data_IF_813972163418
#
_entry.id   IF_813972163418
#
_cell.length_a   1.000
_cell.length_b   1.000
_cell.length_c   1.000
_cell.angle_alpha   90.00
_cell.angle_beta   90.00
_cell.angle_gamma   90.00
#
_symmetry.space_group_name_H-M   'P 1'
#
loop_
_entity.id
_entity.type
_entity.pdbx_description
1 polymer ?
#
# COMPACT_ATOMS: atom_id res chain seq x y z
N UNK A 1 -13.67 -5.66 32.73
CA UNK A 1 -13.78 -6.53 31.27
C UNK A 1 -12.47 -7.10 31.14
N UNK A 2 -12.80 -8.67 31.06
CA UNK A 2 -11.70 -9.57 30.26
C UNK A 2 -10.81 -8.59 29.50
N UNK A 3 -9.44 -8.20 28.83
CA UNK A 3 -9.47 -8.34 28.04
C UNK A 3 -9.86 -8.94 26.33
N UNK A 4 -10.22 -8.65 25.53
CA UNK A 4 -10.69 -8.85 24.06
C UNK A 4 -9.36 -9.67 23.37
N UNK A 5 -8.97 -10.47 22.86
CA UNK A 5 -7.95 -11.29 21.66
C UNK A 5 -9.11 -11.50 20.34
N UNK A 6 -8.51 -10.75 19.57
CA UNK A 6 -9.07 -10.54 18.29
C UNK A 6 -7.95 -10.86 17.32
N UNK A 7 -7.96 -11.72 16.50
CA UNK A 7 -7.23 -12.13 15.20
C UNK A 7 -8.28 -12.08 13.82
N UNK A 8 -7.88 -11.31 12.82
CA UNK A 8 -8.54 -10.97 11.72
C UNK A 8 -7.96 -11.84 10.47
N UNK A 9 -8.08 -13.12 9.82
CA UNK A 9 -7.77 -13.49 8.53
C UNK A 9 -8.40 -13.20 7.51
N UNK A 10 -8.44 -13.60 6.38
CA UNK A 10 -8.74 -13.15 5.13
C UNK A 10 -10.47 -13.24 4.63
N UNK A 11 -10.53 -14.30 5.77
CA UNK A 11 -12.68 -14.98 6.05
C UNK A 11 -12.57 -15.44 6.84
N UNK A 12 -12.12 -15.05 7.78
CA UNK A 12 -12.26 -15.44 9.24
C UNK A 12 -11.95 -14.58 10.04
N UNK A 13 -12.92 -14.19 11.40
CA UNK A 13 -12.80 -13.08 12.74
C UNK A 13 -12.59 -14.21 13.87
N UNK A 14 -11.81 -13.89 14.75
CA UNK A 14 -11.73 -14.54 15.71
C UNK A 14 -11.25 -14.30 17.10
N UNK A 15 -12.37 -14.19 17.90
CA UNK A 15 -12.11 -13.36 19.35
C UNK A 15 -12.40 -14.54 20.71
N UNK A 16 -11.42 -14.15 21.25
CA UNK A 16 -11.54 -14.80 22.57
C UNK A 16 -11.64 -16.52 22.19
N UNK A 17 -10.86 -16.88 21.22
CA UNK A 17 -10.66 -18.53 20.31
C UNK A 17 -12.32 -18.88 19.87
N UNK A 18 -12.87 -17.63 19.71
CA UNK A 18 -14.20 -18.45 19.50
C UNK A 18 -14.15 -17.43 17.56
N UNK A 19 -14.13 -18.94 16.32
CA UNK A 19 -14.03 -18.37 15.20
C UNK A 19 -15.71 -18.10 14.20
N UNK A 20 -15.26 -17.08 13.58
CA UNK A 20 -16.42 -16.58 12.50
C UNK A 20 -15.94 -16.46 11.41
N UNK A 21 -16.87 -17.29 10.63
CA UNK A 21 -16.24 -16.78 8.89
C UNK A 21 -17.11 -15.48 8.60
N UNK A 22 -16.73 -14.27 7.75
CA UNK A 22 -17.61 -13.45 7.69
C UNK A 22 -17.22 -12.94 5.74
N UNK A 23 -17.88 -12.33 5.14
CA UNK A 23 -18.12 -12.22 4.15
C UNK A 23 -18.01 -10.38 3.67
N UNK A 24 -16.81 -9.99 2.56
CA UNK A 24 -16.92 -8.61 2.74
C UNK A 24 -17.23 -8.07 1.56
N UNK A 25 -18.30 -7.13 1.69
CA UNK A 25 -18.60 -6.15 0.50
C UNK A 25 -18.81 -5.25 0.50
N UNK A 26 -17.94 -4.26 -1.15
CA UNK A 26 -18.18 -2.89 -0.94
C UNK A 26 -19.58 -2.26 -0.92
N UNK A 27 -19.51 -1.26 0.02
CA UNK A 27 -20.31 -0.22 -0.34
C UNK A 27 -19.54 1.45 -0.43
N UNK A 28 -20.58 2.25 -0.70
CA UNK A 28 -20.49 3.71 -0.32
C UNK A 28 -20.73 3.35 1.20
N UNK A 29 -19.97 4.28 1.62
CA UNK A 29 -19.85 4.62 3.29
C UNK A 29 -21.14 5.83 3.27
N UNK A 30 -21.20 6.71 3.27
CA UNK A 30 -22.42 7.04 3.11
C UNK A 30 -23.96 6.33 3.27
N UNK A 31 -23.84 5.63 2.15
CA UNK A 31 -24.90 4.28 2.01
C UNK A 31 -25.06 3.53 3.24
N UNK A 32 -23.91 3.12 3.32
CA UNK A 32 -24.11 1.82 4.77
C UNK A 32 -24.57 2.57 6.12
N UNK A 33 -24.15 3.78 6.13
CA UNK A 33 -24.42 4.75 7.67
C UNK A 33 -26.03 4.92 7.23
N UNK A 34 -26.48 5.15 6.69
CA UNK A 34 -28.03 5.33 5.70
C UNK A 34 -28.58 6.43 6.28
N UNK A 35 -27.84 7.28 7.25
CA UNK A 35 -28.00 8.62 8.50
C UNK A 35 -27.11 9.65 8.20
N UNK A 36 -26.95 10.43 7.54
CA UNK A 36 -25.84 11.49 7.11
C UNK A 36 -25.32 12.04 8.77
N UNK A 37 -25.93 11.68 9.53
CA UNK A 37 -25.44 12.62 11.39
C UNK A 37 -24.36 10.90 11.61
N UNK A 38 -24.96 9.96 11.66
CA UNK A 38 -23.79 8.57 11.93
C UNK A 38 -22.98 8.78 11.05
N UNK A 39 -23.08 8.73 9.38
CA UNK A 39 -21.69 8.76 8.95
C UNK A 39 -20.98 9.69 8.90
N UNK A 40 -21.12 11.33 9.36
CA UNK A 40 -20.67 12.58 10.14
C UNK A 40 -19.93 12.21 11.10
N UNK A 41 -20.13 11.27 12.30
CA UNK A 41 -20.00 11.20 13.43
C UNK A 41 -18.83 10.42 13.53
N UNK A 42 -18.65 9.19 12.50
CA UNK A 42 -17.70 7.97 12.53
C UNK A 42 -16.81 8.24 11.70
N UNK A 43 -17.03 9.18 10.89
CA UNK A 43 -15.87 10.13 10.04
C UNK A 43 -15.28 11.21 10.29
N UNK A 44 -15.54 11.97 11.13
CA UNK A 44 -14.77 12.82 12.06
C UNK A 44 -13.97 11.99 12.96
N UNK A 45 -14.72 11.17 13.66
CA UNK A 45 -14.09 10.11 15.34
C UNK A 45 -13.00 9.76 14.99
N UNK A 46 -13.24 8.84 13.52
CA UNK A 46 -12.14 8.19 13.08
C UNK A 46 -11.00 8.64 12.45
N UNK A 47 -11.20 10.03 11.74
CA UNK A 47 -9.95 10.41 11.11
C UNK A 47 -9.46 11.33 12.56
N UNK A 48 -10.27 11.48 13.41
CA UNK A 48 -9.62 12.62 14.33
C UNK A 48 -8.72 11.75 15.02
N UNK A 49 -9.29 10.78 15.80
CA UNK A 49 -8.35 9.70 16.88
C UNK A 49 -7.97 8.70 15.81
N UNK A 50 -7.76 8.41 14.73
CA UNK A 50 -7.01 7.39 14.11
C UNK A 50 -6.53 7.38 13.13
N UNK A 51 -6.40 8.75 12.42
CA UNK A 51 -6.20 9.01 11.28
C UNK A 51 -6.73 8.31 9.95
N UNK A 52 -8.00 7.39 10.84
CA UNK A 52 -8.81 6.61 9.53
C UNK A 52 -9.12 7.34 8.76
N UNK A 53 -9.37 7.22 7.26
CA UNK A 53 -10.46 8.14 6.13
C UNK A 53 -11.31 6.95 6.12
N UNK A 54 -12.77 7.46 5.75
CA UNK A 54 -13.60 6.55 5.44
C UNK A 54 -14.58 7.27 5.06
N UNK A 55 -14.21 8.24 4.11
CA UNK A 55 -15.27 9.32 3.38
C UNK A 55 -15.89 8.51 2.21
N UNK A 56 -14.99 7.51 1.24
CA UNK A 56 -15.51 6.93 -0.03
C UNK A 56 -15.78 6.15 0.06
N UNK A 57 -15.17 4.77 -0.62
CA UNK A 57 -16.13 3.51 -0.28
C UNK A 57 -15.17 2.44 0.60
N UNK A 58 -16.28 1.91 1.53
CA UNK A 58 -15.59 1.25 2.88
C UNK A 58 -16.11 -0.41 2.25
N UNK A 59 -15.59 -1.29 2.77
CA UNK A 59 -15.62 -2.95 2.56
C UNK A 59 -16.64 -3.06 4.15
N UNK A 60 -17.56 -3.51 3.75
CA UNK A 60 -18.73 -3.74 5.10
C UNK A 60 -18.26 -5.08 5.32
N UNK A 61 -18.36 -5.70 7.06
CA UNK A 61 -18.30 -7.45 7.12
C UNK A 61 -19.61 -7.59 7.56
N UNK A 62 -19.82 -8.81 6.95
CA UNK A 62 -21.17 -9.50 7.10
C UNK A 62 -20.81 -11.48 7.79
N UNK A 63 -20.77 -11.26 8.93
CA UNK A 63 -20.64 -12.46 10.06
C UNK A 63 -21.86 -13.42 9.35
N UNK A 64 -21.92 -15.12 8.95
CA UNK A 64 -22.53 -16.07 9.11
C UNK A 64 -23.83 -16.00 10.42
N UNK A 65 -25.49 -15.71 9.98
CA UNK A 65 -26.32 -16.02 11.15
C UNK A 65 -25.89 -17.14 12.04
N UNK A 66 -25.12 -17.99 12.11
CA UNK A 66 -25.25 -18.95 12.84
C UNK A 66 -23.70 -18.58 13.43
N UNK A 67 -22.69 -17.63 13.03
CA UNK A 67 -21.73 -17.48 14.09
C UNK A 67 -22.17 -16.40 14.74
N UNK A 68 -23.35 -14.97 14.26
CA UNK A 68 -23.14 -13.86 14.59
C UNK A 68 -24.29 -14.30 15.97
N UNK A 69 -24.98 -15.33 16.64
CA UNK A 69 -25.58 -15.72 17.84
C UNK A 69 -24.45 -16.28 18.71
N UNK A 70 -23.28 -16.81 18.36
CA UNK A 70 -22.47 -17.16 19.45
C UNK A 70 -21.98 -15.80 20.34
N UNK A 71 -21.90 -16.34 21.36
CA UNK A 71 -20.73 -14.92 22.44
C UNK A 71 -19.00 -15.14 21.78
N UNK A 72 -18.67 -14.72 21.62
CA UNK A 72 -18.83 -12.88 21.79
C UNK A 72 -19.23 -12.18 20.59
N UNK A 73 -19.35 -13.20 19.24
CA UNK A 73 -19.95 -12.39 17.95
C UNK A 73 -21.52 -11.49 18.22
N UNK A 74 -22.21 -12.48 18.52
CA UNK A 74 -23.32 -11.49 19.43
C UNK A 74 -23.54 -10.36 20.15
N UNK A 75 -22.11 -10.06 20.78
CA UNK A 75 -22.63 -8.67 20.93
C UNK A 75 -21.51 -7.65 20.40
N UNK A 76 -20.84 -7.95 19.68
CA UNK A 76 -20.43 -6.98 18.90
C UNK A 76 -20.84 -6.84 17.35
N UNK A 77 -21.54 -7.75 16.76
CA UNK A 77 -22.29 -7.96 15.62
C UNK A 77 -23.80 -7.91 15.11
N UNK A 78 -24.18 -7.92 16.57
CA UNK A 78 -25.98 -8.06 16.35
C UNK A 78 -26.16 -7.64 14.96
N UNK A 79 -27.68 -7.89 14.96
CA UNK A 79 -28.30 -7.46 13.39
C UNK A 79 -28.99 -6.16 13.25
N UNK A 80 -28.58 -5.18 12.34
CA UNK A 80 -28.34 -3.64 12.50
C UNK A 80 -27.24 -3.08 13.03
N UNK A 81 -26.14 -3.55 13.61
CA UNK A 81 -24.76 -3.13 14.24
C UNK A 81 -23.81 -2.90 13.04
N UNK A 82 -23.08 -1.65 12.69
CA UNK A 82 -22.11 -1.27 12.05
C UNK A 82 -20.74 -2.21 12.06
N UNK A 83 -20.19 -2.86 11.17
CA UNK A 83 -18.81 -3.35 11.12
C UNK A 83 -18.31 -3.32 9.98
N UNK A 84 -16.99 -2.06 9.68
CA UNK A 84 -16.53 -1.75 8.63
C UNK A 84 -15.02 -2.20 8.64
N UNK A 85 -14.28 -2.54 7.89
CA UNK A 85 -13.31 -2.87 7.35
C UNK A 85 -12.74 -1.99 6.28
N UNK A 86 -11.32 -1.04 7.02
CA UNK A 86 -10.55 -0.21 6.61
C UNK A 86 -9.39 0.21 6.63
N UNK A 87 -8.24 -0.19 5.54
CA UNK A 87 -6.78 0.39 6.09
C UNK A 87 -6.63 -0.08 7.75
N UNK A 88 -6.77 -1.75 7.56
CA UNK A 88 -6.23 -2.54 7.97
C UNK A 88 -6.93 -2.48 9.18
N UNK A 89 -8.30 -1.69 9.72
CA UNK A 89 -9.04 -1.59 10.63
C UNK A 89 -10.05 -2.38 10.86
N UNK A 90 -10.55 -2.93 11.40
CA UNK A 90 -12.07 -3.47 11.79
C UNK A 90 -12.79 -2.37 12.86
N UNK A 91 -13.68 -1.86 12.28
CA UNK A 91 -14.52 -1.21 13.98
C UNK A 91 -16.01 -1.80 13.69
N UNK A 92 -16.48 -1.64 14.90
CA UNK A 92 -17.50 -2.16 15.51
C UNK A 92 -18.52 -0.85 16.55
N UNK A 93 -19.37 -0.74 16.18
CA UNK A 93 -20.48 -0.01 16.75
C UNK A 93 -20.76 -1.40 18.08
N UNK A 94 -20.59 -0.92 19.26
CA UNK A 94 -21.51 -1.68 20.54
C UNK A 94 -21.96 -0.75 21.38
N UNK A 95 -23.61 -0.84 21.11
CA UNK A 95 -24.10 0.03 22.02
C UNK A 95 -24.02 1.57 21.80
N UNK A 96 -23.11 2.46 22.51
CA UNK A 96 -23.30 4.02 22.51
C UNK A 96 -21.48 3.76 22.27
N UNK A 97 -20.63 2.70 22.48
CA UNK A 97 -19.18 2.76 22.44
C UNK A 97 -18.83 2.34 20.55
N UNK A 98 -17.63 2.91 20.02
CA UNK A 98 -17.09 2.82 18.77
C UNK A 98 -15.50 1.91 19.44
N UNK A 99 -15.49 0.41 18.63
CA UNK A 99 -14.72 -0.10 19.32
C UNK A 99 -13.69 -0.45 17.94
N UNK A 100 -12.76 -0.25 17.75
CA UNK A 100 -11.14 -0.41 16.82
C UNK A 100 -10.73 -1.00 16.80
N UNK A 101 -10.39 -2.00 16.04
CA UNK A 101 -9.02 -3.12 16.12
C UNK A 101 -8.44 -2.53 15.12
N UNK A 102 -6.89 -2.66 15.23
CA UNK A 102 -6.41 -2.70 14.17
C UNK A 102 -5.81 -3.94 13.99
N UNK A 103 -6.16 -4.50 12.70
CA UNK A 103 -5.34 -6.12 12.25
C UNK A 103 -3.75 -5.68 12.70
N UNK A 104 -3.43 -6.85 13.70
CA UNK A 104 -2.09 -6.81 13.89
C UNK A 104 -0.87 -7.28 12.67
N UNK A 105 -0.27 -6.51 12.03
CA UNK A 105 0.65 -6.69 11.10
C UNK A 105 1.27 -7.59 11.48
N UNK A 106 1.27 -8.65 10.59
CA UNK A 106 2.20 -9.68 11.15
C UNK A 106 3.75 -8.90 10.78
N UNK A 107 3.86 -9.07 12.20
CA UNK A 107 5.44 -9.05 12.11
C UNK A 107 6.17 -9.99 11.41
N UNK A 108 6.45 -9.59 10.24
CA UNK A 108 7.05 -10.86 9.60
C UNK A 108 8.76 -10.88 9.72
N UNK A 109 8.49 -11.44 11.16
CA UNK A 109 9.98 -11.37 11.70
C UNK A 109 10.64 -12.24 10.82
N UNK A 110 11.91 -11.84 9.75
CA UNK A 110 13.13 -11.95 9.60
C UNK A 110 13.32 -12.91 8.41
N UNK A 111 12.20 -12.63 7.08
CA UNK A 111 12.82 -12.67 5.98
C UNK A 111 13.93 -11.35 5.30
N UNK A 112 14.43 -11.84 4.11
CA UNK A 112 14.88 -10.39 4.22
C UNK A 112 13.73 -9.90 3.20
N UNK A 113 13.10 -9.28 3.45
CA UNK A 113 11.83 -8.24 2.70
C UNK A 113 12.53 -7.66 1.27
N UNK A 114 12.99 -7.98 0.44
CA UNK A 114 13.40 -7.91 -0.77
C UNK A 114 12.17 -7.96 -1.81
N UNK A 115 12.39 -7.15 -2.82
CA UNK A 115 11.30 -7.80 -3.90
C UNK A 115 12.61 -8.67 -4.66
N UNK A 116 11.80 -9.84 -5.28
CA UNK A 116 13.01 -10.39 -6.25
C UNK A 116 12.37 -9.93 -7.94
N UNK A 117 13.63 -10.46 -8.39
CA UNK A 117 13.61 -9.86 -9.85
C UNK A 117 13.06 -11.15 -10.76
N UNK A 118 12.15 -10.82 -11.99
CA UNK A 118 11.91 -9.43 -12.34
C UNK A 118 11.32 -8.61 -11.90
N UNK A 119 11.02 -6.93 -11.76
CA UNK A 119 10.26 -6.38 -11.33
C UNK A 119 9.72 -5.88 -12.33
N UNK A 120 8.41 -5.98 -12.84
CA UNK A 120 7.59 -5.31 -14.07
C UNK A 120 6.34 -4.40 -13.10
N UNK A 121 6.63 -3.07 -13.31
CA UNK A 121 5.99 -2.32 -12.69
C UNK A 121 3.96 -2.46 -13.23
N UNK A 122 4.35 -2.62 -14.54
CA UNK A 122 3.07 -2.64 -14.56
C UNK A 122 1.88 -3.88 -14.75
N UNK A 123 2.55 -5.06 -14.78
CA UNK A 123 2.41 -6.18 -14.17
C UNK A 123 1.89 -6.39 -12.33
N UNK A 124 2.90 -5.59 -11.85
CA UNK A 124 2.15 -5.39 -10.43
C UNK A 124 1.44 -4.56 -10.55
N UNK A 125 0.58 -3.32 -11.14
CA UNK A 125 0.08 -2.87 -11.33
C UNK A 125 -1.30 -3.44 -11.71
N UNK A 126 -1.19 -4.00 -12.66
CA UNK A 126 -2.32 -5.03 -12.85
C UNK A 126 -2.93 -5.72 -12.06
N UNK A 127 -2.18 -6.58 -11.31
CA UNK A 127 -1.89 -7.30 -10.27
C UNK A 127 -2.61 -7.44 -8.76
N UNK A 128 -2.00 -6.04 -8.92
CA UNK A 128 -2.09 -5.79 -6.94
C UNK A 128 -2.67 -4.33 -6.51
N UNK A 129 -2.47 -2.95 -7.73
CA UNK A 129 -2.70 -1.75 -7.13
C UNK A 129 -4.36 -1.64 -7.11
N UNK A 130 -5.23 -2.41 -6.91
CA UNK A 130 -6.81 -2.81 -6.55
C UNK A 130 -6.82 -3.56 -5.60
N UNK A 131 -6.25 -4.43 -5.40
CA UNK A 131 -6.67 -5.33 -4.32
C UNK A 131 -5.60 -5.95 -3.21
N UNK A 132 -6.13 -5.55 -1.85
CA UNK A 132 -5.26 -5.96 -0.27
C UNK A 132 -5.01 -7.16 -0.53
N UNK A 133 -4.05 -7.97 -1.25
CA UNK A 133 -3.69 -9.31 -1.68
C UNK A 133 -2.80 -9.80 -0.87
N UNK A 134 -2.52 -10.87 0.48
CA UNK A 134 -1.30 -11.03 0.75
C UNK A 134 -0.39 -11.43 -0.01
N UNK A 135 -0.58 -12.16 -1.38
CA UNK A 135 0.45 -12.42 -2.15
C UNK A 135 1.45 -11.27 -2.88
N UNK A 136 0.59 -10.32 -3.04
CA UNK A 136 1.39 -8.78 -2.90
C UNK A 136 2.19 -7.85 -2.39
N UNK A 137 1.77 -8.58 -1.03
CA UNK A 137 2.41 -7.91 -0.10
C UNK A 137 3.88 -9.02 0.18
N UNK A 138 3.65 -10.25 -0.15
CA UNK A 138 4.80 -11.41 -0.43
C UNK A 138 5.35 -10.85 -1.21
N UNK A 139 5.16 -10.53 -2.72
CA UNK A 139 5.84 -10.72 -3.66
C UNK A 139 6.19 -9.00 -3.94
N UNK A 140 5.78 -8.00 -3.35
CA UNK A 140 6.17 -7.01 -3.78
C UNK A 140 6.27 -6.26 -1.89
N UNK A 141 7.28 -6.51 -1.01
CA UNK A 141 7.08 -6.12 0.03
C UNK A 141 7.64 -4.09 0.22
N UNK A 142 7.17 -3.68 0.83
CA UNK A 142 7.80 -2.54 0.96
C UNK A 142 8.43 -2.62 1.93
N UNK A 143 9.60 -1.31 2.17
CA UNK A 143 9.85 -1.46 3.54
C UNK A 143 9.55 -0.75 4.42
N UNK A 144 9.78 -1.62 5.71
CA UNK A 144 9.13 -0.64 6.92
C UNK A 144 10.14 -0.66 8.27
N UNK A 145 9.48 -0.16 9.27
CA UNK A 145 10.51 0.23 10.75
C UNK A 145 11.68 1.17 10.25
N UNK A 146 12.86 0.52 10.73
CA UNK A 146 13.96 1.34 10.99
C UNK A 146 14.89 1.83 9.68
N UNK A 147 14.58 0.69 8.86
CA UNK A 147 15.02 1.47 6.89
C UNK A 147 14.25 1.88 6.21
N UNK A 148 12.59 1.91 6.67
CA UNK A 148 11.50 3.34 6.26
C UNK A 148 12.27 4.45 6.43
N UNK A 149 12.36 4.85 8.22
CA UNK A 149 13.13 6.26 8.69
C UNK A 149 14.30 6.66 7.75
N UNK A 150 15.21 5.70 7.44
CA UNK A 150 16.55 5.80 7.43
C UNK A 150 16.82 6.44 5.67
N UNK A 151 16.14 5.30 4.69
CA UNK A 151 15.71 5.43 3.60
C UNK A 151 14.76 7.12 3.29
N UNK A 152 14.14 7.06 3.72
CA UNK A 152 12.90 8.52 3.49
C UNK A 152 13.77 9.41 4.08
N UNK A 153 14.50 9.77 4.94
CA UNK A 153 15.77 10.55 5.53
C UNK A 153 16.84 11.01 4.52
N UNK A 154 17.18 9.82 3.73
CA UNK A 154 18.26 10.18 2.51
C UNK A 154 17.21 10.87 1.38
N UNK A 155 16.11 10.08 0.98
CA UNK A 155 15.49 11.05 -0.12
C UNK A 155 15.45 12.33 0.25
N UNK A 156 14.71 12.94 1.50
CA UNK A 156 14.08 14.42 1.93
C UNK A 156 15.22 14.53 1.82
N UNK A 157 16.11 14.38 2.15
CA UNK A 157 17.53 15.00 2.39
C UNK A 157 18.64 15.75 0.67
N UNK A 158 18.31 14.88 0.14
CA UNK A 158 18.75 14.53 -1.54
C UNK A 158 18.49 14.73 -2.49
N UNK A 159 17.13 14.71 -2.56
CA UNK A 159 16.48 13.77 -3.47
C UNK A 159 15.09 14.76 -4.02
N UNK A 160 14.14 14.37 -2.89
CA UNK A 160 12.65 15.21 -3.24
C UNK A 160 12.53 15.17 -1.39
N UNK A 161 11.51 16.66 -1.02
CA UNK A 161 10.94 16.95 0.36
C UNK A 161 9.29 15.89 0.22
N UNK A 162 8.86 15.48 -0.13
CA UNK A 162 7.52 14.90 -0.40
C UNK A 162 7.70 13.60 0.41
N UNK A 163 6.88 12.69 0.76
CA UNK A 163 6.78 11.85 1.41
C UNK A 163 6.99 10.44 0.06
N UNK A 164 7.75 9.87 0.52
CA UNK A 164 7.59 8.42 -0.64
C UNK A 164 5.77 7.72 -0.66
N UNK A 165 5.17 7.57 -1.08
CA UNK A 165 4.15 6.72 -1.14
C UNK A 165 4.51 5.23 -0.97
N UNK A 166 5.25 4.53 -1.72
CA UNK A 166 6.07 3.42 -1.37
C UNK A 166 7.62 3.43 -1.89
N UNK A 167 8.40 2.49 -0.90
CA UNK A 167 9.33 1.93 -1.18
C UNK A 167 9.48 0.74 -1.53
N UNK A 168 10.70 0.43 -2.39
CA UNK A 168 10.56 -1.16 -2.80
C UNK A 168 12.29 -1.24 -2.36
N UNK A 169 12.84 -2.58 -1.49
CA UNK A 169 13.97 -2.78 -1.72
C UNK A 169 14.41 -4.12 -2.79
N UNK A 170 15.12 -3.74 -3.59
CA UNK A 170 15.17 -5.03 -4.42
C UNK A 170 16.41 -6.11 -3.98
N UNK A 171 16.03 -6.93 -4.14
CA UNK A 171 17.17 -8.13 -4.53
C UNK A 171 17.73 -8.19 -6.05
N UNK A 172 18.99 -7.34 -5.47
CA UNK A 172 19.82 -6.98 -6.60
C UNK A 172 21.56 -8.08 -7.24
N UNK A 173 20.81 -9.41 -6.33
CA UNK A 173 21.82 -10.38 -6.51
C UNK A 173 22.87 -10.15 -5.76
N UNK A 174 22.77 -9.57 -4.96
CA UNK A 174 24.04 -9.15 -3.61
C UNK A 174 25.62 -8.59 -3.72
N UNK A 175 24.91 -7.38 -4.63
CA UNK A 175 25.83 -5.98 -4.66
C UNK A 175 26.63 -5.53 -3.65
N UNK A 176 27.59 -5.05 -3.36
CA UNK A 176 28.41 -3.98 -2.31
C UNK A 176 27.44 -3.20 -2.11
N UNK A 177 25.99 -2.81 -2.36
CA UNK A 177 25.46 -1.49 -1.92
C UNK A 177 23.58 -1.82 -2.06
N UNK A 178 22.99 -1.41 -1.60
CA UNK A 178 21.22 -1.63 -1.44
C UNK A 178 20.58 -0.77 -2.97
N UNK A 179 19.47 -1.67 -3.22
CA UNK A 179 18.87 -0.94 -4.16
C UNK A 179 17.18 -0.44 -3.86
N UNK A 180 16.72 0.90 -4.15
CA UNK A 180 16.00 0.67 -3.82
C UNK A 180 14.86 1.53 -5.07
N UNK A 181 13.53 0.98 -5.09
CA UNK A 181 12.72 1.58 -6.31
C UNK A 181 11.34 2.36 -5.20
N UNK A 182 11.42 4.13 -5.59
CA UNK A 182 10.78 4.83 -5.05
C UNK A 182 9.15 5.50 -5.30
N UNK A 183 8.59 5.27 -5.01
CA UNK A 183 7.22 6.25 -5.59
C UNK A 183 7.10 7.43 -4.95
N UNK A 184 7.81 8.84 -5.43
CA UNK A 184 7.54 10.14 -4.89
C UNK A 184 6.65 10.87 -6.07
N UNK A 185 5.94 11.95 -5.02
CA UNK A 185 5.09 13.05 -5.98
C UNK A 185 6.55 13.97 -6.21
N UNK A 186 6.32 14.61 -7.57
CA UNK A 186 7.40 15.58 -8.08
C UNK A 186 7.45 16.90 -6.88
N UNK A 187 8.16 17.00 -6.96
CA UNK A 187 8.21 18.72 -5.79
C UNK A 187 7.62 19.86 -6.40
N UNK A 188 8.38 19.93 -7.90
CA UNK A 188 7.97 20.99 -8.40
C UNK A 188 6.60 21.06 -9.23
N UNK A 189 6.15 19.64 -10.04
CA UNK A 189 5.37 19.37 -10.89
C UNK A 189 4.33 18.38 -10.04
N UNK A 190 3.40 19.02 -8.81
CA UNK A 190 3.09 18.16 -7.91
C UNK A 190 1.91 17.28 -8.47
N UNK A 191 1.37 17.36 -9.55
CA UNK A 191 0.50 15.99 -10.49
C UNK A 191 1.17 15.14 -10.98
N UNK A 192 2.87 14.75 -10.98
CA UNK A 192 3.00 13.69 -11.43
C UNK A 192 3.71 13.01 -9.90
N UNK A 193 3.68 11.64 -10.18
CA UNK A 193 4.18 10.64 -9.62
C UNK A 193 5.42 10.03 -10.42
N UNK A 194 6.50 10.01 -9.80
CA UNK A 194 7.80 9.90 -10.53
C UNK A 194 8.56 7.88 -9.69
N UNK A 195 8.47 7.21 -10.35
CA UNK A 195 9.14 5.84 -9.73
C UNK A 195 11.04 6.41 -10.08
N UNK A 196 11.64 6.16 -9.38
CA UNK A 196 13.05 6.31 -9.21
C UNK A 196 13.59 5.35 -8.49
N UNK A 197 14.64 4.97 -9.22
CA UNK A 197 15.73 4.14 -8.69
C UNK A 197 17.19 4.54 -7.94
N UNK A 198 17.31 4.22 -6.89
CA UNK A 198 18.29 4.78 -6.48
C UNK A 198 19.35 3.49 -5.85
N UNK A 199 20.43 3.71 -5.90
CA UNK A 199 21.21 2.93 -5.16
C UNK A 199 22.44 3.52 -4.19
N UNK A 200 22.30 2.87 -2.55
CA UNK A 200 22.57 3.44 -1.55
C UNK A 200 23.86 2.76 -1.16
N UNK A 201 25.01 2.95 -0.15
CA UNK A 201 26.00 2.43 0.16
C UNK A 201 26.47 3.02 1.64
N UNK A 202 26.58 2.22 2.44
CA UNK A 202 26.85 2.94 3.77
C UNK A 202 25.82 4.26 3.92
N UNK A 203 24.94 4.33 4.04
CA UNK A 203 23.90 5.58 3.40
C UNK A 203 24.13 6.64 3.30
N UNK A 204 24.60 6.94 1.70
CA UNK A 204 25.13 7.75 0.73
C UNK A 204 24.93 6.93 -0.44
N UNK A 205 23.76 7.93 -1.17
CA UNK A 205 23.25 8.11 -2.19
C UNK A 205 24.45 7.57 -3.52
N UNK A 206 24.68 6.83 -4.22
CA UNK A 206 24.85 6.63 -5.52
C UNK A 206 24.84 6.90 -6.52
N UNK A 207 23.54 6.97 -6.99
CA UNK A 207 23.32 6.61 -7.91
C UNK A 207 21.48 7.05 -7.90
N UNK A 208 20.71 7.86 -8.77
CA UNK A 208 19.34 8.17 -8.74
C UNK A 208 19.24 8.40 -10.28
N UNK A 209 17.44 7.56 -10.79
CA UNK A 209 17.48 7.45 -12.03
C UNK A 209 16.08 7.53 -12.27
N UNK A 210 15.44 8.49 -12.76
CA UNK A 210 14.17 8.43 -13.33
C UNK A 210 13.68 7.23 -14.47
N UNK A 211 12.52 6.30 -13.46
CA UNK A 211 12.30 5.13 -14.29
C UNK A 211 10.94 5.10 -14.73
N UNK A 212 10.37 5.94 -14.30
CA UNK A 212 8.77 6.01 -14.62
C UNK A 212 8.54 6.94 -13.96
N UNK A 213 7.40 7.59 -14.76
CA UNK A 213 6.30 8.59 -14.68
C UNK A 213 4.72 8.53 -14.70
N UNK A 214 4.09 9.06 -14.11
CA UNK A 214 2.38 8.87 -14.28
C UNK A 214 1.85 10.14 -13.76
N UNK A 215 0.77 10.13 -13.87
CA UNK A 215 -0.16 11.22 -13.43
C UNK A 215 -0.66 10.64 -12.01
N UNK A 216 -0.71 11.76 -11.23
CA UNK A 216 -1.36 11.62 -9.49
C UNK A 216 -1.98 12.77 -9.43
N UNK A 217 -3.07 12.75 -9.69
CA UNK A 217 -4.37 13.66 -9.69
C UNK A 217 -4.98 15.14 -10.91
N UNK A 218 -5.27 15.78 -10.74
CA UNK A 218 -5.60 16.66 -12.04
C UNK A 218 -4.32 17.85 -12.44
N UNK A 219 -4.10 17.22 -13.86
CA UNK A 219 -2.88 18.08 -14.76
C UNK A 219 -3.25 19.29 -15.28
N UNK A 220 -2.62 20.25 -15.19
CA UNK A 220 -3.21 21.29 -16.09
C UNK A 220 -3.82 20.42 -17.57
N UNK A 221 -4.72 21.16 -18.34
CA UNK A 221 -5.78 21.38 -19.48
C UNK A 221 -4.50 20.79 -20.98
N UNK A 222 -3.54 21.48 -21.06
CA UNK A 222 -2.43 21.56 -22.16
C UNK A 222 -1.27 20.11 -21.77
N UNK A 223 -1.32 19.97 -20.68
CA UNK A 223 -0.08 19.20 -20.31
C UNK A 223 0.02 18.01 -21.72
N UNK A 224 1.10 18.31 -21.83
CA UNK A 224 1.85 17.39 -23.01
C UNK A 224 2.60 16.28 -22.30
N UNK A 225 2.38 15.29 -21.41
CA UNK A 225 3.09 14.00 -21.36
C UNK A 225 3.48 13.07 -21.94
N UNK A 226 4.94 12.35 -21.26
CA UNK A 226 4.18 10.85 -22.14
C UNK A 226 4.93 10.02 -20.26
N UNK A 227 3.53 9.50 -20.03
CA UNK A 227 3.61 7.88 -19.40
C UNK A 227 4.51 7.24 -19.64
N UNK A 228 5.20 6.66 -18.07
CA UNK A 228 6.25 6.07 -18.40
C UNK A 228 6.36 4.63 -17.34
N UNK A 229 6.80 3.05 -17.76
CA UNK A 229 6.51 2.43 -16.91
C UNK A 229 7.75 1.17 -17.45
N UNK A 230 8.27 0.72 -16.17
CA UNK A 230 9.29 -0.07 -16.35
C UNK A 230 9.31 -1.69 -15.61
N UNK A 231 10.64 -2.13 -16.39
CA UNK A 231 10.67 -3.49 -15.93
C UNK A 231 12.03 -3.67 -15.13
N UNK A 232 12.20 -3.91 -14.53
CA UNK A 232 13.56 -4.08 -13.60
C UNK A 232 14.16 -5.38 -14.21
N UNK A 233 14.75 -6.17 -14.44
CA UNK A 233 15.00 -7.84 -15.45
C UNK A 233 15.82 -8.43 -14.28
N UNK A 234 16.28 -9.27 -14.22
CA UNK A 234 16.78 -10.76 -13.26
C UNK A 234 18.73 -9.74 -13.60
N UNK A 235 18.67 -9.92 -14.91
CA UNK A 235 20.01 -9.52 -15.39
C UNK A 235 20.43 -7.62 -14.90
N UNK A 236 19.41 -7.53 -14.00
CA UNK A 236 20.00 -5.91 -13.70
C UNK A 236 19.65 -4.67 -14.46
N UNK A 237 19.49 -5.08 -15.70
CA UNK A 237 18.86 -4.08 -16.60
C UNK A 237 17.32 -3.73 -16.70
N UNK A 238 17.01 -2.37 -16.83
CA UNK A 238 15.70 -1.41 -16.64
C UNK A 238 15.89 -1.37 -18.25
N UNK A 239 14.44 -1.90 -18.11
CA UNK A 239 13.49 -1.62 -19.49
C UNK A 239 13.03 -0.17 -19.18
N UNK A 240 12.67 1.15 -19.39
CA UNK A 240 11.66 1.79 -19.69
C UNK A 240 10.73 1.63 -20.94
N UNK A 241 9.53 1.99 -20.91
CA UNK A 241 8.61 1.81 -21.87
C UNK A 241 7.47 3.00 -21.69
N UNK A 242 7.16 3.31 -22.83
CA UNK A 242 5.93 4.40 -22.81
C UNK A 242 4.96 3.61 -23.00
N UNK A 243 3.85 4.67 -22.16
CA UNK A 243 2.33 3.83 -21.90
C UNK A 243 1.35 4.73 -22.74
N UNK A 244 0.23 4.10 -23.33
CA UNK A 244 -0.43 4.84 -24.18
C UNK A 244 -1.65 4.08 -23.59
N UNK A 245 -2.86 5.28 -23.31
CA UNK A 245 -3.95 4.34 -23.10
C UNK A 245 -4.19 2.92 -22.02
N UNK A 246 -3.08 3.32 -20.77
CA UNK A 246 -3.07 2.47 -19.97
C UNK A 246 -2.03 1.29 -20.72
N UNK A 247 -1.94 0.85 -21.96
CA UNK A 247 -1.44 -0.02 -22.09
C UNK A 247 0.15 0.30 -22.92
N UNK A 248 1.10 -0.63 -22.60
CA UNK A 248 2.73 -0.35 -23.04
C UNK A 248 2.57 -0.31 -24.35
N UNK A 249 3.21 0.92 -25.02
CA UNK A 249 3.02 0.88 -26.47
C UNK A 249 4.24 0.87 -27.11
N UNK A 250 5.50 1.14 -26.76
CA UNK A 250 6.86 0.16 -27.35
C UNK A 250 8.30 0.53 -26.01
N UNK A 251 8.98 0.13 -26.32
CA UNK A 251 10.82 0.43 -25.41
C UNK A 251 10.75 1.90 -25.81
N UNK A 252 11.57 2.53 -24.86
CA UNK A 252 11.95 3.89 -24.94
C UNK A 252 13.45 4.08 -24.38
N UNK A 253 13.60 3.37 -24.03
CA UNK A 253 15.21 3.46 -23.22
C UNK A 253 15.48 2.38 -22.36
N UNK A 254 16.88 2.12 -21.68
CA UNK A 254 17.39 1.11 -21.58
C UNK A 254 18.51 1.48 -20.73
N UNK A 255 18.74 0.79 -19.07
CA UNK A 255 19.52 1.24 -18.18
C UNK A 255 20.35 -0.03 -18.12
N UNK A 256 21.71 -0.11 -17.53
CA UNK A 256 22.07 -1.56 -16.67
C UNK A 256 23.19 -0.90 -15.53
N UNK A 257 22.41 -1.97 -14.13
CA UNK A 257 23.16 -1.53 -13.27
C UNK A 257 24.75 -1.88 -13.10
N UNK A 258 24.99 -1.30 -12.83
CA UNK A 258 27.04 -1.56 -13.00
C UNK A 258 27.04 -2.06 -11.16
N UNK A 259 28.49 -2.77 -10.89
CA UNK A 259 28.37 -3.13 -9.68
C UNK A 259 28.86 -1.92 -8.94
N UNK A 260 29.29 -0.97 -9.33
CA UNK A 260 29.77 -0.05 -8.89
C UNK A 260 28.85 0.74 -7.99
N UNK A 261 27.50 0.47 -8.36
CA UNK A 261 25.94 1.04 -8.31
C UNK A 261 25.62 2.71 -9.03
N UNK A 262 26.35 2.87 -10.42
CA UNK A 262 26.76 3.64 -11.08
C UNK A 262 25.15 2.74 -12.34
N UNK A 263 24.70 3.40 -13.14
CA UNK A 263 24.00 3.27 -13.81
C UNK A 263 24.52 3.70 -15.28
N UNK A 264 24.57 2.93 -16.61
CA UNK A 264 25.11 2.97 -17.92
C UNK A 264 23.38 2.91 -18.67
N UNK A 265 23.08 3.89 -19.68
CA UNK A 265 22.14 3.31 -20.36
C UNK A 265 22.64 2.57 -22.18
N UNK A 266 21.76 1.44 -22.02
CA UNK A 266 22.35 0.34 -22.98
C UNK A 266 21.44 0.69 -24.09
#
# INVERSE_FOLDING_TARGET
MKSIKINITDNNIIINNIKAQFTVNKSNSKNLFGQNYIYKYYSDYLSKNYKINIQNEVDYIEVSYEDSQKYPFKDFFMEGGIAVFTNGYLILQYSDYLITFRKKSSNNNNSNNLVSLPFDYQKYTNDCYLKNNAECDKRYPQIQGNELNLVTSLINKKINKNKPYAIYHIDNGGLSFETYIIQIRDDIEEYFLNHLMINVKNNILISKQLIGIQLDGDAPEDLTYTAKTFTLNKNLSIDIFEMRFSKIYKKIESYKLNSDGSLSKI
#
